data_IF_564637863278
#
_entry.id   IF_564637863278
#
_cell.length_a   1.000
_cell.length_b   1.000
_cell.length_c   1.000
_cell.angle_alpha   90.00
_cell.angle_beta   90.00
_cell.angle_gamma   90.00
#
_symmetry.space_group_name_H-M   'P 1'
#
loop_
_entity.id
_entity.type
_entity.pdbx_description
1 polymer ?
#
# COMPACT_ATOMS: atom_id res chain seq x y z
N UNK A 1 6.93 8.72 36.27
CA UNK A 1 7.01 7.50 35.51
C UNK A 1 6.52 7.59 33.96
N UNK A 2 8.43 7.37 33.34
CA UNK A 2 7.82 7.82 32.08
C UNK A 2 7.35 6.79 30.90
N UNK A 3 6.43 6.85 30.60
CA UNK A 3 5.76 5.94 29.57
C UNK A 3 6.33 5.26 28.65
N UNK A 4 6.86 4.38 28.99
CA UNK A 4 7.87 3.72 28.15
C UNK A 4 6.77 2.76 26.59
N UNK A 5 7.34 4.01 25.24
CA UNK A 5 6.53 3.83 24.22
C UNK A 5 6.65 2.40 23.93
N UNK A 6 6.01 1.64 24.24
CA UNK A 6 5.81 0.17 23.76
C UNK A 6 5.18 0.30 22.46
N UNK A 7 6.07 0.58 21.61
CA UNK A 7 6.39 0.23 19.98
C UNK A 7 5.80 -0.80 20.00
N UNK A 8 4.59 -1.28 19.45
CA UNK A 8 4.13 -2.38 18.52
C UNK A 8 4.96 -3.30 17.45
N UNK A 9 5.76 -4.53 17.93
CA UNK A 9 6.66 -5.27 17.36
C UNK A 9 5.86 -5.04 15.43
N UNK A 10 6.56 -4.37 14.60
CA UNK A 10 6.43 -3.47 14.15
C UNK A 10 6.67 -4.71 12.83
N UNK A 11 6.61 -4.64 11.80
CA UNK A 11 7.06 -6.32 10.97
C UNK A 11 8.45 -5.39 10.28
N UNK A 12 8.98 -4.35 10.07
CA UNK A 12 10.19 -3.26 10.03
C UNK A 12 10.49 -3.17 11.31
N UNK A 13 11.54 -3.60 12.24
CA UNK A 13 12.15 -3.63 13.45
C UNK A 13 12.61 -2.18 13.06
N UNK A 14 12.56 -1.26 15.33
CA UNK A 14 12.75 -0.12 15.21
C UNK A 14 14.26 0.51 14.98
N UNK A 15 15.07 -0.83 14.19
CA UNK A 15 16.76 -0.36 13.74
C UNK A 15 16.33 0.20 12.24
N UNK A 16 15.33 -0.35 11.71
CA UNK A 16 14.82 0.46 10.48
C UNK A 16 14.23 1.66 10.11
N UNK A 17 13.56 1.48 10.92
CA UNK A 17 13.02 3.27 11.34
C UNK A 17 14.33 4.23 11.94
N UNK A 18 14.95 3.82 13.24
CA UNK A 18 16.17 4.69 13.31
C UNK A 18 17.28 5.19 11.98
N UNK A 19 17.69 3.99 11.10
CA UNK A 19 18.36 4.00 10.25
C UNK A 19 17.66 4.91 9.31
N UNK A 20 17.05 5.27 9.02
CA UNK A 20 15.59 5.57 7.71
C UNK A 20 15.76 7.11 8.01
N UNK A 21 15.37 7.23 9.47
CA UNK A 21 15.71 8.56 10.07
C UNK A 21 16.95 8.96 9.76
N UNK A 22 17.89 8.77 10.24
CA UNK A 22 19.21 9.02 10.47
C UNK A 22 19.97 9.51 9.42
N UNK A 23 19.75 8.61 8.02
CA UNK A 23 19.95 9.14 7.26
C UNK A 23 19.17 9.96 6.16
N UNK A 24 18.11 10.83 6.54
CA UNK A 24 17.52 11.65 5.79
C UNK A 24 16.97 12.79 6.62
N UNK A 25 17.07 12.70 7.80
CA UNK A 25 17.23 13.99 8.97
C UNK A 25 17.40 15.26 8.66
N UNK A 26 18.24 15.36 7.77
CA UNK A 26 19.01 17.15 7.36
C UNK A 26 18.50 17.08 5.98
N UNK A 27 17.57 16.01 5.21
CA UNK A 27 16.99 16.92 3.75
C UNK A 27 15.93 17.56 3.93
N UNK A 28 15.80 18.59 3.16
CA UNK A 28 14.95 19.22 2.81
C UNK A 28 13.58 18.54 2.07
N UNK A 29 12.49 18.93 2.28
CA UNK A 29 11.51 18.26 1.61
C UNK A 29 11.68 18.10 0.18
N UNK A 30 11.60 18.73 -0.89
CA UNK A 30 12.39 18.47 -2.25
C UNK A 30 13.34 17.58 -2.35
N UNK A 31 14.50 17.61 -1.25
CA UNK A 31 15.22 16.74 -1.26
C UNK A 31 14.84 14.98 -1.59
N UNK A 32 13.95 15.07 -0.39
CA UNK A 32 13.84 13.73 0.35
C UNK A 32 12.38 13.38 -0.93
N UNK A 33 11.91 14.07 -1.61
CA UNK A 33 11.04 13.78 -2.69
C UNK A 33 11.33 13.27 -3.80
N UNK A 34 12.88 14.27 -4.23
CA UNK A 34 13.67 13.32 -5.33
C UNK A 34 14.28 12.17 -5.21
N UNK A 35 14.85 11.83 -4.01
CA UNK A 35 15.47 10.66 -3.28
C UNK A 35 14.88 9.75 -3.00
N UNK A 36 13.30 10.25 -2.56
CA UNK A 36 12.35 8.86 -2.74
C UNK A 36 12.09 8.30 -4.33
N UNK A 37 11.78 9.43 -4.96
CA UNK A 37 11.56 8.98 -6.37
C UNK A 37 12.69 8.06 -7.31
N UNK A 38 13.38 8.90 -7.20
CA UNK A 38 14.62 8.13 -7.57
C UNK A 38 15.02 6.33 -6.88
N UNK A 39 14.83 6.35 -5.79
CA UNK A 39 15.42 5.00 -5.15
C UNK A 39 14.40 4.31 -5.39
N UNK A 40 12.57 4.64 -5.52
CA UNK A 40 11.37 3.78 -5.98
C UNK A 40 12.17 3.31 -7.68
N UNK A 41 12.09 4.19 -8.48
CA UNK A 41 12.52 3.81 -9.79
C UNK A 41 13.68 3.07 -9.87
N UNK A 42 15.01 3.16 -9.18
CA UNK A 42 15.61 1.73 -8.84
C UNK A 42 15.27 0.53 -8.17
N UNK A 43 14.25 0.58 -7.52
CA UNK A 43 13.81 -0.40 -6.58
C UNK A 43 13.27 -0.96 -8.10
N UNK A 44 12.35 -0.16 -8.65
CA UNK A 44 10.78 -0.88 -9.62
C UNK A 44 12.09 -1.88 -10.89
N UNK A 45 13.01 -0.66 -11.37
CA UNK A 45 13.81 -1.29 -12.31
C UNK A 45 14.52 -2.47 -12.12
N UNK A 46 14.97 -2.77 -11.33
CA UNK A 46 15.87 -3.56 -10.21
C UNK A 46 14.84 -4.87 -10.54
N UNK A 47 13.83 -4.94 -10.26
CA UNK A 47 12.95 -5.99 -10.01
C UNK A 47 12.43 -6.33 -11.12
N UNK A 48 11.36 -5.67 -11.68
CA UNK A 48 10.84 -5.80 -12.60
C UNK A 48 11.32 -5.69 -13.75
N UNK A 49 13.02 -4.94 -14.67
CA UNK A 49 13.45 -5.52 -15.62
C UNK A 49 14.30 -6.69 -15.17
N UNK A 50 14.59 -7.75 -13.95
CA UNK A 50 15.18 -8.27 -14.13
C UNK A 50 13.38 -9.53 -14.43
N UNK A 51 12.29 -9.66 -13.67
CA UNK A 51 11.49 -10.10 -14.01
C UNK A 51 10.94 -10.63 -15.68
N UNK A 52 10.86 -9.09 -16.11
CA UNK A 52 10.70 -8.97 -17.16
C UNK A 52 11.58 -9.25 -18.63
N UNK A 53 13.08 -9.53 -17.85
CA UNK A 53 14.36 -9.89 -18.55
C UNK A 53 13.76 -11.47 -18.91
N UNK A 54 13.59 -12.39 -17.53
CA UNK A 54 13.39 -13.76 -17.09
C UNK A 54 12.52 -14.40 -18.61
N UNK A 55 11.12 -13.25 -18.97
CA UNK A 55 10.25 -13.21 -19.55
C UNK A 55 10.02 -12.90 -20.97
N UNK A 56 11.09 -12.52 -21.14
CA UNK A 56 11.26 -12.04 -22.77
C UNK A 56 11.11 -12.76 -24.28
N UNK A 57 11.26 -14.34 -23.44
CA UNK A 57 10.77 -15.56 -24.88
C UNK A 57 9.80 -16.01 -24.78
N UNK A 58 8.79 -16.58 -25.45
CA UNK A 58 7.60 -17.58 -25.82
C UNK A 58 6.29 -16.77 -25.49
N UNK A 59 5.00 -17.31 -25.63
CA UNK A 59 3.55 -16.61 -24.95
C UNK A 59 3.93 -16.70 -23.74
N UNK A 60 4.47 -17.23 -23.32
CA UNK A 60 4.46 -17.47 -21.68
C UNK A 60 5.05 -16.29 -21.07
N UNK A 61 6.11 -15.65 -21.88
CA UNK A 61 7.07 -15.04 -21.19
C UNK A 61 5.83 -13.32 -21.44
N UNK A 62 5.16 -13.25 -22.57
CA UNK A 62 4.41 -12.05 -22.90
C UNK A 62 3.26 -12.26 -21.71
N UNK A 63 2.43 -12.99 -21.37
CA UNK A 63 1.73 -13.33 -20.84
C UNK A 63 1.72 -13.31 -19.40
N UNK A 64 2.86 -13.81 -18.61
CA UNK A 64 3.07 -14.17 -17.33
C UNK A 64 3.00 -12.35 -17.02
N UNK A 65 3.76 -11.01 -16.66
CA UNK A 65 3.47 -9.81 -16.49
C UNK A 65 2.13 -9.33 -16.20
N UNK A 66 1.32 -9.70 -17.14
CA UNK A 66 0.06 -9.21 -17.26
C UNK A 66 -0.64 -9.79 -15.68
N UNK A 67 -0.55 -11.42 -15.53
CA UNK A 67 -0.90 -12.18 -14.77
C UNK A 67 -0.74 -11.55 -13.25
N UNK A 68 0.88 -11.24 -13.28
CA UNK A 68 1.55 -11.07 -11.91
C UNK A 68 0.94 -9.98 -11.69
N UNK A 69 0.96 -8.67 -12.56
CA UNK A 69 0.12 -7.24 -12.38
C UNK A 69 -1.31 -7.19 -11.93
N UNK A 70 -2.52 -8.33 -12.80
CA UNK A 70 -3.43 -8.44 -12.36
C UNK A 70 -3.99 -9.16 -10.94
N UNK A 71 -2.95 -9.91 -10.21
CA UNK A 71 -2.80 -10.50 -9.39
C UNK A 71 -3.06 -9.71 -7.76
N UNK A 72 -1.41 -8.50 -8.48
CA UNK A 72 -0.81 -7.80 -7.62
C UNK A 72 -2.23 -6.41 -7.27
N UNK A 73 -2.92 -6.02 -8.24
CA UNK A 73 -4.01 -5.14 -8.13
C UNK A 73 -5.25 -5.81 -7.65
N UNK A 74 -5.57 -7.20 -7.53
CA UNK A 74 -6.65 -8.40 -6.84
C UNK A 74 -6.51 -8.18 -5.35
N UNK A 75 -4.74 -8.78 -4.80
CA UNK A 75 -4.36 -8.33 -3.46
C UNK A 75 -4.58 -6.72 -2.90
N UNK A 76 -4.19 -6.04 -3.62
CA UNK A 76 -4.30 -4.37 -3.38
C UNK A 76 -5.89 -4.18 -2.61
N UNK A 77 -6.66 -4.32 -3.66
CA UNK A 77 -7.93 -4.24 -3.55
C UNK A 77 -8.74 -5.21 -2.38
N UNK A 78 -8.35 -5.93 -2.47
CA UNK A 78 -8.81 -7.02 -1.59
C UNK A 78 -8.29 -6.23 0.37
N UNK A 79 -6.85 -6.60 0.38
CA UNK A 79 -6.49 -5.78 1.50
C UNK A 79 -6.42 -4.32 1.98
N UNK A 80 -6.44 -3.44 1.06
CA UNK A 80 -6.91 -1.99 1.70
C UNK A 80 -8.60 -1.56 1.27
N UNK A 81 -9.16 -2.21 -0.20
CA UNK A 81 -10.22 -1.87 -0.31
C UNK A 81 -11.32 -2.50 0.60
N UNK A 82 -11.00 -3.77 0.10
CA UNK A 82 -12.48 -4.20 1.43
C UNK A 82 -12.36 -4.39 2.39
N UNK A 83 -11.36 -3.90 3.01
CA UNK A 83 -11.45 -3.88 4.69
C UNK A 83 -12.07 -2.46 5.01
N UNK A 84 -11.50 -1.58 4.02
CA UNK A 84 -12.17 0.24 3.93
C UNK A 84 -13.52 0.01 4.34
N UNK A 85 -13.39 -0.95 3.14
CA UNK A 85 -15.45 -0.92 2.64
C UNK A 85 -16.38 -2.09 4.05
N UNK A 86 -15.66 -3.20 4.64
CA UNK A 86 -15.76 -3.36 6.06
C UNK A 86 -16.51 -2.59 7.01
N UNK A 87 -15.55 -1.74 7.15
CA UNK A 87 -15.44 -1.04 8.57
C UNK A 87 -16.30 0.06 8.31
N UNK A 88 -16.12 0.85 6.70
CA UNK A 88 -17.26 1.57 6.61
C UNK A 88 -18.72 0.84 6.49
N UNK A 89 -19.38 -0.15 5.34
CA UNK A 89 -20.27 -0.92 6.56
C UNK A 89 -20.87 -0.80 7.57
N UNK A 90 -20.25 -1.80 8.65
CA UNK A 90 -20.61 -1.63 9.97
C UNK A 90 -20.82 -0.47 10.56
N UNK A 91 -19.85 0.86 10.38
CA UNK A 91 -20.62 1.82 11.21
C UNK A 91 -21.62 2.44 10.53
N UNK A 92 -22.07 2.38 8.95
CA UNK A 92 -22.95 2.83 8.38
C UNK A 92 -24.31 1.83 9.12
N UNK A 93 -24.16 0.65 9.33
CA UNK A 93 -25.29 -0.38 9.52
C UNK A 93 -25.54 -0.05 10.89
N UNK A 94 -24.42 0.40 12.40
CA UNK A 94 -24.56 0.77 13.14
C UNK A 94 -25.52 2.27 13.56
N UNK A 95 -24.90 3.09 12.41
CA UNK A 95 -25.86 4.21 12.44
C UNK A 95 -27.36 4.69 11.98
N UNK A 96 -27.12 3.77 10.87
CA UNK A 96 -28.51 3.63 10.05
C UNK A 96 -29.44 2.56 9.93
N UNK A 97 -28.65 1.19 10.36
CA UNK A 97 -29.34 0.12 10.32
C UNK A 97 -28.60 -0.37 8.31
N UNK A 98 -29.07 -1.59 8.51
CA UNK A 98 -28.13 -2.22 7.21
C UNK A 98 -28.84 -1.65 5.91
N UNK A 99 -27.86 -1.02 5.20
CA UNK A 99 -28.51 -0.71 4.10
C UNK A 99 -29.32 0.54 4.10
N UNK A 100 -29.23 1.50 5.49
CA UNK A 100 -29.57 2.58 5.83
C UNK A 100 -29.30 4.15 5.10
N UNK A 101 -28.38 3.79 4.54
CA UNK A 101 -27.49 4.95 3.30
C UNK A 101 -27.87 5.02 2.26
N UNK A 102 -28.74 3.65 2.15
CA UNK A 102 -29.47 4.08 0.55
C UNK A 102 -31.06 4.23 0.62
N UNK A 103 -31.28 4.42 1.68
CA UNK A 103 -32.77 5.08 1.86
C UNK A 103 -32.86 6.41 1.01
N UNK A 104 -33.95 6.26 0.02
CA UNK A 104 -34.86 7.40 -0.58
C UNK A 104 -34.54 8.80 0.41
N UNK A 105 -34.63 10.01 0.13
CA UNK A 105 -35.33 11.04 0.95
C UNK A 105 -36.60 10.85 1.58
N UNK A 106 -36.77 11.68 2.81
CA UNK A 106 -38.38 11.25 3.23
C UNK A 106 -39.23 12.52 2.33
N UNK A 107 -40.46 11.91 1.91
CA UNK A 107 -41.49 12.88 0.89
C UNK A 107 -41.28 14.22 1.79
N UNK A 108 -41.64 15.22 0.65
CA UNK A 108 -41.53 16.54 1.47
C UNK A 108 -43.21 16.63 2.06
#
# INVERSE_FOLDING_TARGET
MSGLFTLHPHPIGIKWWTSLWKANKNLTGAELNAKMASSAQQFTHRHFGRFFYAHRAGSWGTQAPFVVAFIGIKLASMMYGTRRDQKAAIAAAEAYGQGGFMVSNPPK
#
